data_IF_585075338414
#
_entry.id   IF_585075338414
#
_cell.length_a   1.000
_cell.length_b   1.000
_cell.length_c   1.000
_cell.angle_alpha   90.00
_cell.angle_beta   90.00
_cell.angle_gamma   90.00
#
_symmetry.space_group_name_H-M   'P 1'
#
loop_
_entity.id
_entity.type
_entity.pdbx_description
1 polymer ?
#
# COMPACT_ATOMS: atom_id res chain seq x y z
N UNK A 1 -43.11 20.23 29.11
CA UNK A 1 -42.38 19.24 29.97
C UNK A 1 -41.40 18.18 28.97
N UNK A 2 -40.61 18.90 27.89
CA UNK A 2 -40.13 18.19 26.45
C UNK A 2 -39.20 17.40 27.40
N UNK A 3 -39.03 16.03 27.40
CA UNK A 3 -38.47 14.99 27.42
C UNK A 3 -37.84 14.26 26.38
N UNK A 4 -37.47 15.04 25.15
CA UNK A 4 -36.81 14.17 24.14
C UNK A 4 -35.40 14.91 23.40
N UNK A 5 -35.10 15.37 24.03
CA UNK A 5 -32.99 15.93 23.26
C UNK A 5 -32.31 15.43 23.94
N UNK A 6 -32.30 14.35 24.57
CA UNK A 6 -31.03 13.57 24.98
C UNK A 6 -30.52 11.97 24.81
N UNK A 7 -31.36 11.77 23.65
CA UNK A 7 -30.53 10.26 22.62
C UNK A 7 -30.70 10.62 21.45
N UNK A 8 -30.23 11.68 21.14
CA UNK A 8 -29.12 11.77 19.74
C UNK A 8 -28.00 11.41 19.63
N UNK A 9 -27.12 12.06 20.78
CA UNK A 9 -25.39 11.48 20.61
C UNK A 9 -24.73 11.11 20.85
N UNK A 10 -25.21 9.62 20.82
CA UNK A 10 -24.74 8.39 20.79
C UNK A 10 -25.05 7.37 19.48
N UNK A 11 -25.50 7.79 18.67
CA UNK A 11 -25.49 7.00 17.26
C UNK A 11 -24.13 7.64 16.68
N UNK A 12 -22.96 6.51 16.89
CA UNK A 12 -21.72 6.27 16.18
C UNK A 12 -22.32 6.10 14.67
N UNK A 13 -21.11 7.49 14.21
CA UNK A 13 -21.19 8.09 12.74
C UNK A 13 -21.11 6.79 12.46
N UNK A 14 -21.73 6.46 10.71
CA UNK A 14 -21.67 5.30 10.18
C UNK A 14 -20.92 5.81 9.15
N UNK A 15 -19.87 5.48 8.90
CA UNK A 15 -18.88 5.46 7.97
C UNK A 15 -18.99 4.64 6.83
N UNK A 16 -19.28 4.86 5.28
CA UNK A 16 -19.40 3.90 4.39
C UNK A 16 -18.05 3.43 3.89
N UNK A 17 -17.94 2.21 3.84
CA UNK A 17 -16.20 1.87 3.55
C UNK A 17 -16.89 0.61 2.16
N UNK A 18 -17.56 0.39 1.87
CA UNK A 18 -18.44 -0.09 0.44
C UNK A 18 -19.65 -0.16 0.13
N UNK A 19 -20.01 -0.67 -1.34
CA UNK A 19 -21.08 -0.70 -1.64
C UNK A 19 -22.26 -1.60 -0.86
N UNK A 20 -22.64 -1.03 0.27
CA UNK A 20 -24.22 -1.28 1.05
C UNK A 20 -23.23 -1.99 2.41
N UNK A 21 -21.95 -1.39 2.75
CA UNK A 21 -20.97 -1.74 4.02
C UNK A 21 -20.78 -0.78 4.90
N UNK A 22 -21.32 -0.79 6.05
CA UNK A 22 -21.41 0.36 6.77
C UNK A 22 -20.61 -0.27 8.47
N UNK A 23 -19.42 0.50 8.36
CA UNK A 23 -19.10 0.04 9.81
C UNK A 23 -19.41 1.28 11.23
N UNK A 24 -19.77 0.57 12.21
CA UNK A 24 -20.02 1.65 13.38
C UNK A 24 -18.70 2.00 13.85
N UNK A 25 -17.30 2.37 12.85
CA UNK A 25 -15.78 1.95 13.71
C UNK A 25 -15.53 3.68 13.36
N UNK A 26 -15.47 4.42 14.64
CA UNK A 26 -14.47 5.55 14.16
C UNK A 26 -13.14 5.64 14.11
N UNK A 27 -12.82 4.31 13.24
CA UNK A 27 -11.00 4.09 13.20
C UNK A 27 -11.14 4.95 11.28
N UNK A 28 -9.81 5.96 11.62
CA UNK A 28 -9.82 6.44 10.75
C UNK A 28 -9.21 6.04 9.40
N UNK A 29 -9.00 6.48 7.69
CA UNK A 29 -8.27 5.57 6.60
C UNK A 29 -7.41 5.70 7.06
N UNK A 30 -6.64 4.78 6.32
CA UNK A 30 -5.10 5.07 6.38
C UNK A 30 -4.64 6.71 5.37
N UNK A 31 -3.84 7.03 5.43
CA UNK A 31 -3.13 8.44 5.09
C UNK A 31 -1.65 8.51 5.45
N UNK A 32 -0.94 8.16 4.80
CA UNK A 32 0.66 7.95 4.91
C UNK A 32 1.14 9.05 4.88
N UNK A 33 1.99 9.46 5.83
CA UNK A 33 3.22 10.42 5.29
C UNK A 33 3.98 11.01 4.43
N UNK A 34 3.42 11.11 3.66
CA UNK A 34 4.36 11.23 2.12
C UNK A 34 5.37 11.88 2.05
N UNK A 35 6.90 11.70 1.81
CA UNK A 35 8.18 12.02 2.19
C UNK A 35 8.64 12.82 1.37
N UNK A 36 9.82 13.87 1.14
CA UNK A 36 9.70 15.15 -0.01
C UNK A 36 10.40 14.52 -1.10
N UNK A 37 11.22 13.37 -1.29
CA UNK A 37 11.88 12.54 -2.00
C UNK A 37 10.93 12.06 -2.66
N UNK A 38 9.76 11.51 -2.05
CA UNK A 38 8.45 10.76 -3.07
C UNK A 38 7.97 12.02 -3.66
N UNK A 39 7.49 12.82 -3.15
CA UNK A 39 7.48 14.34 -4.22
C UNK A 39 7.81 14.60 -4.99
N UNK A 40 9.11 14.77 -5.16
CA UNK A 40 10.21 14.91 -6.40
C UNK A 40 10.51 14.16 -7.04
N UNK A 41 9.99 12.91 -6.66
CA UNK A 41 10.50 11.49 -7.89
C UNK A 41 8.51 12.06 -9.03
N UNK A 42 7.78 11.95 -8.08
CA UNK A 42 6.31 12.31 -8.54
C UNK A 42 6.61 13.82 -9.44
N UNK A 43 6.76 14.33 -9.06
CA UNK A 43 6.74 15.87 -9.79
C UNK A 43 8.24 15.53 -11.29
N UNK A 44 9.15 14.56 -11.10
CA UNK A 44 9.92 14.14 -12.05
C UNK A 44 9.06 13.60 -13.44
N UNK A 45 8.61 12.60 -12.70
CA UNK A 45 8.05 11.94 -13.84
C UNK A 45 6.86 12.10 -14.15
N UNK A 46 5.63 13.20 -13.51
CA UNK A 46 4.75 14.03 -14.31
C UNK A 46 5.14 15.15 -15.46
N UNK A 47 6.51 15.60 -15.40
CA UNK A 47 7.03 16.19 -15.95
C UNK A 47 7.35 16.05 -17.10
N UNK A 48 7.85 15.03 -16.99
CA UNK A 48 8.92 13.96 -18.15
C UNK A 48 7.59 13.36 -19.13
N UNK A 49 6.99 12.75 -18.08
CA UNK A 49 6.10 11.78 -18.40
C UNK A 49 4.51 11.71 -18.70
N UNK A 50 3.66 12.76 -19.14
CA UNK A 50 2.74 13.41 -18.37
C UNK A 50 1.69 12.37 -18.61
N UNK A 51 1.30 11.61 -19.33
CA UNK A 51 0.45 10.28 -20.01
C UNK A 51 0.19 9.00 -18.42
N UNK A 52 1.72 9.05 -18.13
CA UNK A 52 2.03 8.25 -17.32
C UNK A 52 1.34 8.29 -16.13
N UNK A 53 0.51 7.26 -15.34
CA UNK A 53 -0.19 7.49 -14.04
C UNK A 53 0.62 6.34 -13.14
N UNK A 54 1.87 6.58 -12.75
CA UNK A 54 2.55 5.39 -11.58
C UNK A 54 1.87 5.75 -10.14
N UNK A 55 2.24 4.66 -9.72
CA UNK A 55 1.27 4.42 -8.15
C UNK A 55 2.83 4.39 -7.45
N UNK A 56 2.86 5.32 -6.30
CA UNK A 56 4.11 5.39 -5.67
C UNK A 56 3.59 4.80 -4.24
N UNK A 57 5.24 3.74 -4.01
CA UNK A 57 4.99 3.30 -3.10
C UNK A 57 6.58 3.48 -1.68
N UNK A 58 5.84 4.12 -0.66
CA UNK A 58 7.36 4.25 0.19
C UNK A 58 7.66 2.58 1.59
N UNK A 59 8.19 1.75 1.45
CA UNK A 59 8.17 0.66 2.24
C UNK A 59 7.90 1.55 3.82
N UNK A 60 8.81 2.61 3.87
CA UNK A 60 8.71 3.12 5.24
C UNK A 60 7.35 3.28 5.83
N UNK A 61 6.05 3.39 5.38
CA UNK A 61 5.33 2.99 5.56
C UNK A 61 4.32 1.96 5.76
N UNK A 62 5.25 0.83 6.21
CA UNK A 62 5.13 -0.20 6.98
C UNK A 62 5.35 -0.30 8.04
N UNK A 63 6.41 0.93 8.76
CA UNK A 63 7.02 0.92 9.87
C UNK A 63 6.08 1.11 10.90
N UNK A 64 4.83 1.85 11.07
CA UNK A 64 3.69 2.14 11.82
C UNK A 64 2.99 0.76 12.22
N UNK A 65 2.87 0.07 11.23
CA UNK A 65 2.65 -1.46 11.50
C UNK A 65 3.72 -2.64 12.27
N UNK A 66 4.94 -2.29 12.00
CA UNK A 66 5.83 -3.20 12.29
C UNK A 66 6.68 -2.85 13.69
N UNK A 67 6.77 -4.04 14.12
CA UNK A 67 7.50 -4.23 15.62
C UNK A 67 9.40 -3.38 15.38
N UNK A 68 10.04 -4.02 14.86
CA UNK A 68 11.06 -3.71 13.86
C UNK A 68 11.02 -2.21 12.64
N UNK A 69 11.45 -1.63 13.05
CA UNK A 69 11.77 -0.12 11.80
C UNK A 69 12.90 -1.21 10.89
N UNK A 70 12.21 -0.67 9.88
CA UNK A 70 13.31 -0.42 8.47
C UNK A 70 14.27 0.53 8.97
N UNK A 71 15.22 0.16 8.46
CA UNK A 71 16.34 0.97 8.36
C UNK A 71 17.00 1.47 6.90
N UNK A 72 16.86 0.89 5.65
CA UNK A 72 16.97 0.58 4.54
C UNK A 72 15.77 0.36 3.90
N UNK A 73 15.29 1.54 3.23
CA UNK A 73 13.92 1.72 2.84
C UNK A 73 13.97 1.70 1.24
N UNK A 74 12.87 1.08 0.55
CA UNK A 74 12.84 0.91 -1.29
C UNK A 74 11.82 1.81 -1.35
N UNK A 75 11.71 3.13 -2.54
CA UNK A 75 10.33 3.26 -3.20
C UNK A 75 10.41 2.36 -4.37
N UNK A 76 9.22 2.55 -4.47
CA UNK A 76 8.69 1.32 -5.46
C UNK A 76 7.75 2.04 -6.53
N UNK A 77 7.83 2.14 -7.97
CA UNK A 77 7.24 3.06 -8.41
C UNK A 77 6.34 1.33 -9.61
N UNK A 78 5.24 1.76 -9.72
CA UNK A 78 4.33 0.76 -9.89
C UNK A 78 3.63 1.27 -11.40
N UNK A 79 3.51 1.21 -12.59
CA UNK A 79 3.00 1.74 -13.60
C UNK A 79 2.73 0.76 -14.67
N UNK A 80 2.16 0.96 -15.35
CA UNK A 80 1.10 0.09 -16.86
C UNK A 80 2.55 -0.64 -17.25
N UNK A 81 2.21 -2.54 -18.02
CA UNK A 81 3.11 -2.88 -18.20
C UNK A 81 3.67 -2.36 -19.56
N UNK A 82 2.72 -1.47 -20.44
CA UNK A 82 3.46 -0.55 -21.62
C UNK A 82 4.29 0.71 -21.39
N UNK A 83 4.58 1.11 -19.98
CA UNK A 83 5.13 2.33 -20.49
C UNK A 83 6.48 1.81 -18.67
N UNK A 84 6.45 0.55 -18.53
CA UNK A 84 7.54 -0.11 -17.90
C UNK A 84 8.88 0.43 -17.77
N UNK A 85 9.09 0.40 -19.14
CA UNK A 85 10.33 0.55 -20.00
C UNK A 85 10.59 1.62 -20.10
N UNK A 86 9.62 2.33 -20.08
CA UNK A 86 9.91 4.03 -20.41
C UNK A 86 10.47 4.18 -19.21
N UNK A 87 9.68 4.30 -18.17
CA UNK A 87 9.72 5.04 -16.51
C UNK A 87 11.15 4.42 -16.37
N UNK A 88 11.48 3.38 -16.34
CA UNK A 88 12.89 2.72 -15.58
C UNK A 88 13.69 3.50 -16.36
N UNK A 89 13.96 3.58 -17.80
CA UNK A 89 14.90 3.90 -18.67
C UNK A 89 14.81 5.53 -18.10
N UNK A 90 13.84 6.10 -17.92
CA UNK A 90 13.66 7.86 -17.47
C UNK A 90 14.50 7.84 -15.76
N UNK A 91 14.10 7.08 -14.90
CA UNK A 91 14.71 7.16 -13.60
C UNK A 91 16.18 6.59 -13.64
N UNK A 92 16.73 6.30 -14.63
CA UNK A 92 17.65 5.69 -14.54
C UNK A 92 18.95 7.04 -15.15
N UNK A 93 18.52 7.58 -15.48
CA UNK A 93 19.02 9.11 -16.25
C UNK A 93 19.61 10.40 -14.88
N UNK A 94 19.01 9.96 -13.50
CA UNK A 94 18.93 10.68 -12.79
C UNK A 94 19.47 9.84 -11.14
N UNK A 95 18.93 8.97 -10.85
CA UNK A 95 19.23 7.92 -10.16
C UNK A 95 19.78 6.91 -9.86
N UNK A 96 21.31 6.78 -9.26
CA UNK A 96 21.75 5.23 -9.05
C UNK A 96 21.34 4.02 -9.08
N UNK A 97 20.20 4.14 -8.04
CA UNK A 97 20.17 2.58 -7.20
C UNK A 97 18.65 2.34 -8.03
N UNK A 98 18.30 2.17 -9.38
CA UNK A 98 17.24 1.91 -9.67
C UNK A 98 17.11 0.65 -10.65
N UNK A 99 15.61 -0.13 -10.43
CA UNK A 99 15.91 -1.60 -10.06
C UNK A 99 14.73 -1.93 -11.07
N UNK A 100 14.54 -2.64 -12.60
CA UNK A 100 13.74 -3.57 -13.10
C UNK A 100 13.08 -4.51 -12.88
N UNK A 101 12.21 -4.76 -11.89
CA UNK A 101 11.34 -5.85 -11.48
C UNK A 101 12.14 -6.36 -11.05
N UNK A 102 13.07 -6.68 -9.94
CA UNK A 102 14.20 -7.34 -9.72
C UNK A 102 13.38 -8.73 -9.26
N UNK A 103 14.02 -9.99 -9.46
CA UNK A 103 13.72 -10.64 -8.37
C UNK A 103 13.43 -10.80 -6.90
N UNK A 104 14.15 -12.42 -6.09
CA UNK A 104 14.36 -12.51 -4.78
C UNK A 104 16.07 -11.96 -4.36
N UNK A 105 16.39 -12.21 -5.39
CA UNK A 105 18.34 -12.78 -5.37
C UNK A 105 19.16 -11.03 -5.46
N UNK A 106 18.06 -10.72 -6.29
CA UNK A 106 18.52 -9.34 -6.69
C UNK A 106 18.19 -8.37 -5.80
N UNK A 107 16.67 -8.08 -5.31
CA UNK A 107 16.48 -7.93 -3.78
C UNK A 107 17.81 -8.26 -3.22
N UNK A 108 18.09 -9.25 -2.69
CA UNK A 108 18.77 -9.77 -1.24
C UNK A 108 20.19 -9.01 -1.64
N UNK A 109 20.88 -9.14 -2.82
CA UNK A 109 22.03 -8.80 -2.94
C UNK A 109 22.34 -7.45 -3.28
N UNK A 110 21.79 -6.49 -3.78
CA UNK A 110 21.40 -5.46 -4.48
C UNK A 110 20.50 -4.06 -3.62
N UNK A 111 19.47 -4.30 -3.45
CA UNK A 111 18.23 -3.35 -2.60
C UNK A 111 18.20 -3.32 -0.77
N UNK A 112 18.08 -4.66 -0.45
CA UNK A 112 17.88 -5.03 0.54
C UNK A 112 19.19 -3.85 2.04
N UNK A 113 20.12 -2.83 1.42
CA UNK A 113 21.18 -2.41 2.30
C UNK A 113 21.13 -1.55 1.32
N UNK A 114 20.62 -0.93 0.52
CA UNK A 114 21.11 0.10 -0.90
C UNK A 114 20.45 1.22 -0.18
N UNK A 115 20.56 2.38 0.28
CA UNK A 115 19.73 3.49 0.55
C UNK A 115 19.05 4.48 -1.20
N UNK A 116 17.99 4.74 -0.71
CA UNK A 116 17.57 5.23 -1.74
C UNK A 116 17.05 4.61 -3.47
N UNK A 117 17.06 3.31 -2.69
CA UNK A 117 16.84 2.29 -3.49
C UNK A 117 15.46 2.54 -4.48
N UNK A 118 15.30 2.33 -5.93
CA UNK A 118 14.11 2.89 -6.57
C UNK A 118 13.70 1.26 -7.38
N UNK A 119 12.25 0.54 -7.05
CA UNK A 119 12.08 -0.24 -7.59
C UNK A 119 10.88 0.05 -8.84
N UNK A 120 11.25 -0.20 -10.02
CA UNK A 120 10.40 0.12 -11.01
C UNK A 120 9.52 -1.39 -11.66
N UNK A 121 8.11 -1.64 -11.20
CA UNK A 121 7.12 -2.71 -11.71
C UNK A 121 5.80 -2.44 -12.10
N UNK A 122 5.40 -3.88 -12.76
CA UNK A 122 4.34 -3.32 -13.27
C UNK A 122 3.07 -3.32 -12.27
N UNK A 123 2.33 -2.41 -12.61
CA UNK A 123 1.26 -2.26 -11.65
C UNK A 123 -0.31 -3.01 -11.96
N UNK A 124 -0.55 -4.17 -10.96
CA UNK A 124 -1.67 -5.05 -11.25
C UNK A 124 -2.66 -4.28 -11.56
N UNK A 125 -3.60 -4.69 -12.89
CA UNK A 125 -5.12 -4.33 -12.93
C UNK A 125 -5.96 -4.04 -11.85
N UNK A 126 -6.89 -2.81 -11.91
CA UNK A 126 -7.73 -2.54 -10.87
C UNK A 126 -7.05 -2.60 -9.58
N UNK A 127 -5.85 -2.08 -9.46
CA UNK A 127 -5.43 -2.08 -7.88
C UNK A 127 -6.03 -0.85 -7.01
N UNK A 128 -6.23 -0.90 -5.86
CA UNK A 128 -6.67 0.01 -5.10
C UNK A 128 -5.71 1.24 -4.69
N UNK A 129 -5.60 1.94 -5.88
CA UNK A 129 -5.16 2.93 -5.43
C UNK A 129 -6.54 4.27 -5.23
N UNK A 130 -5.31 4.88 -4.27
CA UNK A 130 -5.69 6.84 -4.10
C UNK A 130 -4.56 7.72 -4.63
N UNK A 131 -5.84 9.02 -5.07
CA UNK A 131 -4.72 10.05 -5.59
C UNK A 131 -5.63 11.08 -4.72
N UNK A 132 -4.20 12.02 -4.55
CA UNK A 132 -4.05 12.70 -3.06
C UNK A 132 -3.30 13.66 -3.36
N UNK A 133 -3.74 14.88 -3.50
CA UNK A 133 -2.29 16.21 -4.02
C UNK A 133 -1.89 15.52 -5.59
N UNK A 134 -1.96 15.13 -6.26
CA UNK A 134 -1.64 14.70 -7.87
C UNK A 134 -0.16 13.78 -7.14
N UNK A 135 -0.72 13.05 -6.04
CA UNK A 135 0.37 11.77 -5.88
C UNK A 135 -0.88 10.56 -5.82
N UNK A 136 -0.67 9.58 -6.61
CA UNK A 136 -1.30 8.03 -6.58
C UNK A 136 -0.43 7.23 -5.74
N UNK A 137 -1.27 7.16 -4.77
CA UNK A 137 -0.73 5.93 -3.21
C UNK A 137 -1.34 4.97 -3.23
N UNK A 138 -1.11 3.68 -2.76
CA UNK A 138 -1.71 2.22 -3.12
C UNK A 138 -2.59 2.59 -1.96
N UNK A 139 -3.92 2.38 -1.56
CA UNK A 139 -4.56 2.04 -0.41
C UNK A 139 -4.16 0.60 0.23
N UNK A 140 -4.48 0.71 1.79
CA UNK A 140 -3.54 -0.21 2.90
C UNK A 140 -4.33 -1.58 2.67
N UNK A 141 -5.49 -1.19 1.72
CA UNK A 141 -5.92 -3.11 1.45
C UNK A 141 -4.52 -3.16 0.18
N UNK A 142 -4.32 -2.49 -0.41
CA UNK A 142 -3.20 -2.74 -1.58
C UNK A 142 -2.09 -3.23 -1.21
N UNK A 143 -1.24 -2.85 0.05
CA UNK A 143 -0.32 -2.48 0.91
C UNK A 143 -0.11 -4.05 1.77
N UNK A 144 -1.30 -5.09 2.67
CA UNK A 144 -1.70 -5.93 2.95
C UNK A 144 -1.46 -6.53 2.12
N UNK A 145 -2.10 -7.20 0.66
CA UNK A 145 -1.90 -8.14 -0.12
C UNK A 145 -0.71 -8.23 -1.19
N UNK A 146 0.03 -6.71 -1.14
CA UNK A 146 1.45 -6.52 -1.92
C UNK A 146 2.25 -7.42 -1.24
N UNK A 147 2.70 -7.02 0.45
CA UNK A 147 3.65 -8.08 1.51
C UNK A 147 3.14 -9.52 1.37
N UNK A 148 2.00 -9.62 0.84
CA UNK A 148 1.88 -11.24 0.62
C UNK A 148 2.08 -11.94 -0.35
N UNK A 149 1.99 -11.21 -1.57
CA UNK A 149 2.07 -10.98 -3.30
C UNK A 149 2.99 -11.26 -3.52
N UNK A 150 4.25 -10.37 -3.19
CA UNK A 150 5.75 -10.49 -3.48
C UNK A 150 6.46 -10.46 -2.36
N UNK A 151 6.79 -11.42 -1.42
CA UNK A 151 7.60 -11.68 -0.74
C UNK A 151 8.70 -11.67 -0.90
N UNK A 152 9.19 -11.35 -1.60
CA UNK A 152 10.61 -11.03 -2.50
C UNK A 152 10.84 -9.86 -2.29
N UNK A 153 10.14 -9.07 -2.75
CA UNK A 153 10.52 -7.59 -2.64
C UNK A 153 9.86 -7.24 -0.87
N UNK A 154 8.93 -7.68 -0.54
CA UNK A 154 8.16 -7.19 1.15
C UNK A 154 9.39 -7.97 2.18
N UNK A 155 10.10 -8.73 2.13
CA UNK A 155 11.07 -9.41 3.06
C UNK A 155 10.86 -9.53 4.64
N UNK A 156 11.20 -8.51 5.26
CA UNK A 156 10.86 -7.30 6.06
C UNK A 156 9.64 -7.16 6.71
N UNK A 157 8.95 -7.19 5.49
CA UNK A 157 7.10 -6.82 5.63
C UNK A 157 6.36 -8.46 6.01
N UNK A 158 6.91 -9.22 5.48
CA UNK A 158 6.15 -10.10 5.04
C UNK A 158 6.04 -11.47 6.42
N UNK A 159 7.54 -11.35 7.36
CA UNK A 159 7.87 -11.67 8.41
C UNK A 159 7.55 -11.41 9.29
N UNK A 160 6.87 -9.95 9.14
CA UNK A 160 6.09 -9.15 10.03
C UNK A 160 4.58 -9.31 10.04
N UNK A 161 4.74 -9.91 9.42
CA UNK A 161 2.78 -10.18 8.14
C UNK A 161 1.30 -9.95 9.30
N UNK A 162 1.54 -11.06 10.38
CA UNK A 162 0.92 -11.16 11.43
C UNK A 162 0.61 -9.95 12.23
N UNK A 163 1.54 -9.37 12.51
CA UNK A 163 1.60 -8.22 13.58
C UNK A 163 0.82 -7.14 12.81
N UNK A 164 1.70 -6.92 11.45
CA UNK A 164 1.39 -5.89 10.68
C UNK A 164 -0.47 -5.95 10.38
N UNK A 165 -0.60 -7.27 9.60
CA UNK A 165 -2.48 -7.26 9.88
C UNK A 165 -2.96 -6.65 10.91
N UNK A 166 -2.74 -7.53 12.05
CA UNK A 166 -3.24 -6.63 13.43
C UNK A 166 -3.54 -5.29 14.13
N UNK A 167 -2.46 -4.70 13.66
CA UNK A 167 -2.49 -3.63 13.60
C UNK A 167 -2.68 -2.41 12.92
N UNK A 168 -2.97 -3.12 11.56
CA UNK A 168 -3.51 -2.56 10.11
C UNK A 168 -5.35 -2.53 10.82
N UNK A 169 -5.46 -3.69 11.06
CA UNK A 169 -7.38 -3.56 11.25
C UNK A 169 -7.47 -3.44 12.79
N UNK A 170 -6.60 -3.30 13.46
CA UNK A 170 -6.98 -2.41 14.77
C UNK A 170 -6.74 -0.71 14.68
N UNK A 171 -5.81 -0.31 14.18
CA UNK A 171 -5.77 1.37 13.77
C UNK A 171 -6.77 1.88 12.59
N UNK A 172 -7.04 0.77 11.67
CA UNK A 172 -7.73 1.32 10.50
C UNK A 172 -8.79 1.08 9.85
N UNK A 173 -9.67 1.32 9.11
CA UNK A 173 -10.73 0.99 8.52
C UNK A 173 -10.20 0.32 7.35
N UNK A 174 -10.49 -0.88 7.08
CA UNK A 174 -10.08 -1.41 6.12
C UNK A 174 -11.94 -2.07 5.46
N UNK A 175 -11.31 -1.61 3.93
CA UNK A 175 -12.66 -2.49 3.36
C UNK A 175 -12.39 -3.81 2.78
N UNK A 176 -13.24 -4.67 3.25
CA UNK A 176 -12.70 -6.01 3.00
C UNK A 176 -13.12 -6.61 1.28
N UNK A 177 -14.28 -5.82 1.16
CA UNK A 177 -14.42 -6.14 -0.56
C UNK A 177 -13.96 -5.79 -1.00
N UNK A 178 -13.04 -4.45 -0.72
CA UNK A 178 -11.50 -4.38 -1.64
C UNK A 178 -10.27 -5.17 -1.31
N UNK A 179 -10.24 -5.66 -0.21
CA UNK A 179 -9.02 -6.16 0.00
C UNK A 179 -9.09 -7.98 -0.82
N UNK A 180 -10.48 -8.50 -0.58
CA UNK A 180 -10.74 -9.75 -1.38
C UNK A 180 -10.46 -9.52 -2.72
N UNK A 181 -11.04 -8.70 -3.34
CA UNK A 181 -10.95 -8.25 -4.83
C UNK A 181 -9.61 -8.24 -5.15
N UNK A 182 -8.81 -7.40 -4.82
CA UNK A 182 -7.09 -7.26 -4.53
C UNK A 182 -6.61 -8.46 -5.07
N UNK A 183 -6.92 -8.88 -3.67
CA UNK A 183 -6.55 -10.60 -3.67
C UNK A 183 -6.77 -11.63 -4.51
N UNK A 184 -7.89 -11.50 -5.20
CA UNK A 184 -8.47 -12.57 -6.18
C UNK A 184 -7.26 -11.68 -7.75
N UNK A 185 -7.19 -10.43 -7.92
CA UNK A 185 -6.12 -10.28 -9.24
C UNK A 185 -4.91 -10.66 -8.98
N UNK A 186 -4.44 -10.90 -7.90
CA UNK A 186 -3.03 -11.18 -7.59
C UNK A 186 -2.79 -13.11 -7.17
N UNK A 187 -4.07 -13.40 -7.39
CA UNK A 187 -4.34 -14.81 -7.06
C UNK A 187 -3.38 -15.30 -5.57
N UNK A 188 -4.15 -14.09 -4.66
CA UNK A 188 -3.43 -14.44 -3.14
C UNK A 188 -4.79 -14.83 -2.05
N UNK A 189 -6.42 -14.65 -3.02
CA UNK A 189 -7.46 -14.76 -2.02
C UNK A 189 -7.48 -15.55 -1.05
N UNK A 190 -6.94 -17.28 -1.15
CA UNK A 190 -6.87 -18.11 -0.11
C UNK A 190 -6.07 -17.81 1.24
N UNK A 191 -5.00 -17.09 0.66
CA UNK A 191 -3.89 -17.12 1.44
C UNK A 191 -3.89 -15.96 2.24
N UNK A 192 -4.80 -14.31 1.68
CA UNK A 192 -5.04 -13.90 2.48
C UNK A 192 -6.58 -14.13 3.92
N UNK A 193 -6.98 -14.87 2.90
CA UNK A 193 -8.47 -15.36 3.91
C UNK A 193 -7.92 -16.37 4.89
N UNK A 194 -6.98 -17.17 4.89
CA UNK A 194 -6.07 -17.98 5.43
C UNK A 194 -5.84 -17.33 6.66
N UNK A 195 -5.30 -16.16 6.03
CA UNK A 195 -4.18 -15.10 7.20
C UNK A 195 -5.00 -14.76 8.11
N UNK A 196 -6.60 -13.67 7.62
CA UNK A 196 -7.38 -13.37 8.34
C UNK A 196 -8.16 -14.24 9.12
N UNK A 197 -8.51 -15.85 8.93
CA UNK A 197 -9.07 -16.61 9.59
C UNK A 197 -8.42 -16.87 11.23
N UNK A 198 -6.56 -17.28 10.55
CA UNK A 198 -5.90 -17.41 11.62
C UNK A 198 -6.21 -16.24 12.78
N UNK A 199 -5.78 -14.97 12.42
CA UNK A 199 -5.90 -14.12 13.33
C UNK A 199 -6.77 -13.27 14.01
N UNK A 200 -8.12 -14.25 13.06
CA UNK A 200 -9.91 -14.22 13.75
C UNK A 200 -10.20 -12.41 14.01
N UNK A 201 -9.80 -12.34 12.35
CA UNK A 201 -10.19 -11.21 11.80
C UNK A 201 -11.14 -11.35 10.76
N UNK A 202 -11.69 -12.36 10.66
CA UNK A 202 -13.33 -12.36 10.19
C UNK A 202 -14.69 -12.14 10.41
N UNK A 203 -15.37 -11.47 10.20
CA UNK A 203 -16.13 -10.55 10.85
C UNK A 203 -17.51 -11.37 9.92
#
# INVERSE_FOLDING_TARGET
MKWDSHIKQYIGKKTKIGRGEYVLDNKQKFHPTVPHELLELSQELKNSMPLVQPCFIDTRWFNEFMVHQIFHHTLVVETDKDTLEAVFNKLKERHEHVFLNPDGQVYEYYIAGTDNAIVVKSLISEAPIINENDLCIPSLEKLLVDILGDSKLYISQDAESEVIYETSFHKYTINRSTLKRYARRRNRLNLVESKLKQLNLEI
#
